data_IF_618409371877
#
_entry.id   IF_618409371877
#
_cell.length_a   1.000
_cell.length_b   1.000
_cell.length_c   1.000
_cell.angle_alpha   90.00
_cell.angle_beta   90.00
_cell.angle_gamma   90.00
#
_symmetry.space_group_name_H-M   'P 1'
#
loop_
_entity.id
_entity.type
_entity.pdbx_description
1 polymer ?
#
# COMPACT_ATOMS: atom_id res chain seq x y z
N UNK A 1 -8.40 -6.11 12.72
CA UNK A 1 -8.72 -7.16 13.41
C UNK A 1 -9.97 -6.82 14.05
N UNK A 2 -10.93 -5.76 14.07
CA UNK A 2 -12.15 -5.69 14.46
C UNK A 2 -13.11 -5.72 13.22
N UNK A 3 -12.49 -5.19 12.08
CA UNK A 3 -13.09 -5.05 10.35
C UNK A 3 -13.30 -6.70 9.73
N UNK A 4 -12.52 -7.48 10.28
CA UNK A 4 -12.36 -8.54 10.20
C UNK A 4 -13.87 -9.91 10.59
N UNK A 5 -13.76 -9.41 11.83
CA UNK A 5 -14.71 -9.50 12.74
C UNK A 5 -16.26 -9.54 12.26
N UNK A 6 -16.53 -8.07 11.88
CA UNK A 6 -17.09 -7.84 11.39
C UNK A 6 -18.06 -7.94 10.14
N UNK A 7 -17.19 -8.37 9.20
CA UNK A 7 -17.46 -9.24 8.01
C UNK A 7 -17.63 -10.31 7.56
N UNK A 8 -17.63 -10.89 9.37
CA UNK A 8 -16.83 -12.77 9.13
C UNK A 8 -16.37 -12.93 8.31
N UNK A 9 -14.58 -12.79 8.44
CA UNK A 9 -14.00 -12.86 7.42
C UNK A 9 -13.34 -14.43 7.96
N UNK A 10 -13.36 -15.73 7.19
CA UNK A 10 -12.80 -17.02 7.44
C UNK A 10 -11.71 -17.59 6.47
N UNK A 11 -11.25 -18.38 6.39
CA UNK A 11 -10.25 -19.12 5.46
C UNK A 11 -10.86 -19.78 4.25
N UNK A 12 -11.78 -19.28 4.02
CA UNK A 12 -12.45 -19.29 2.64
C UNK A 12 -12.82 -18.49 1.94
N UNK A 13 -12.14 -17.25 2.22
CA UNK A 13 -12.22 -15.45 1.92
C UNK A 13 -10.66 -15.36 1.55
N UNK A 14 -10.62 -14.50 0.73
CA UNK A 14 -9.77 -13.93 0.16
C UNK A 14 -9.55 -12.68 0.10
N UNK A 15 -8.64 -11.81 1.36
CA UNK A 15 -8.20 -10.67 2.07
C UNK A 15 -7.62 -10.13 1.42
N UNK A 16 -8.17 -9.11 -0.21
CA UNK A 16 -7.10 -7.94 -0.91
C UNK A 16 -6.47 -6.73 0.35
N UNK A 17 -5.74 -6.49 0.24
CA UNK A 17 -5.20 -5.15 1.18
C UNK A 17 -4.37 -4.18 0.23
N UNK A 18 -4.90 -3.54 -0.04
CA UNK A 18 -4.20 -2.37 -1.55
C UNK A 18 -3.46 -0.84 -0.69
N UNK A 19 -2.29 -1.67 0.45
CA UNK A 19 -1.42 -1.03 0.67
C UNK A 19 -1.52 -0.22 2.17
N UNK A 20 -0.53 0.46 2.77
CA UNK A 20 -0.73 1.92 3.37
C UNK A 20 -1.59 1.56 4.93
N UNK A 21 -0.92 -0.21 5.33
CA UNK A 21 -1.04 -0.73 6.54
C UNK A 21 -0.09 -0.40 7.56
N UNK A 22 1.18 0.03 7.07
CA UNK A 22 1.71 1.04 8.20
C UNK A 22 1.82 2.40 8.22
N UNK A 23 2.16 3.18 9.25
CA UNK A 23 2.22 4.45 9.71
C UNK A 23 0.80 4.93 10.83
N UNK A 24 1.35 5.88 10.87
CA UNK A 24 0.43 7.39 11.64
C UNK A 24 -0.82 6.03 12.27
N UNK A 25 -0.34 4.69 12.59
CA UNK A 25 -1.60 4.07 13.00
C UNK A 25 -0.31 3.78 14.49
N UNK A 26 -1.50 3.52 15.48
CA UNK A 26 -0.19 2.96 16.90
C UNK A 26 0.09 1.65 16.70
N UNK A 27 -0.55 1.02 15.78
CA UNK A 27 0.56 -0.67 16.17
C UNK A 27 0.78 -1.26 14.47
N UNK A 28 1.15 -0.15 13.84
CA UNK A 28 1.52 -0.67 12.39
C UNK A 28 2.23 -2.20 12.50
N UNK A 29 3.21 -2.61 13.36
CA UNK A 29 4.10 -3.98 13.16
C UNK A 29 3.13 -5.04 13.37
N UNK A 30 2.38 -4.74 14.67
CA UNK A 30 1.82 -5.97 15.01
C UNK A 30 0.42 -6.42 13.93
N UNK A 31 0.51 -5.02 13.02
CA UNK A 31 -0.99 -5.45 11.48
C UNK A 31 -0.22 -6.26 10.93
N UNK A 32 1.54 -5.64 10.09
CA UNK A 32 2.18 -6.85 9.81
C UNK A 32 2.19 -8.24 10.44
N UNK A 33 2.36 -8.67 11.20
CA UNK A 33 2.74 -9.31 11.82
C UNK A 33 1.87 -10.53 12.04
N UNK A 34 0.32 -9.85 11.89
CA UNK A 34 -0.99 -10.37 11.61
C UNK A 34 -1.20 -10.90 10.39
N UNK A 35 -0.87 -10.05 9.51
CA UNK A 35 -1.17 -10.48 7.85
C UNK A 35 0.05 -11.66 7.67
N UNK A 36 1.04 -11.48 8.36
CA UNK A 36 2.28 -12.26 7.88
C UNK A 36 1.72 -13.83 8.30
N UNK A 37 1.16 -14.22 9.14
CA UNK A 37 0.31 -15.41 9.89
C UNK A 37 -0.44 -15.79 8.89
N UNK A 38 -1.33 -15.40 8.33
CA UNK A 38 -2.60 -15.30 7.16
C UNK A 38 -2.13 -15.85 5.55
N UNK A 39 -2.76 -17.22 5.92
CA UNK A 39 -2.25 -17.49 4.38
C UNK A 39 -3.15 -16.99 3.17
N UNK A 40 -4.21 -16.29 3.57
CA UNK A 40 -5.19 -15.77 2.87
C UNK A 40 -5.42 -14.61 1.99
N UNK A 41 -4.19 -13.92 2.40
CA UNK A 41 -4.05 -12.18 2.49
C UNK A 41 -3.32 -12.35 1.45
N UNK A 42 -3.76 -11.28 0.17
CA UNK A 42 -3.08 -10.68 -1.03
C UNK A 42 -2.47 -9.56 -0.37
N UNK A 43 -1.44 -8.83 -0.27
CA UNK A 43 -1.40 -7.93 0.37
C UNK A 43 -0.29 -6.84 -1.33
N UNK A 44 -0.85 -5.59 -1.59
CA UNK A 44 0.07 -4.73 -1.99
C UNK A 44 1.05 -3.88 -1.09
N UNK A 45 1.90 -2.79 -2.52
CA UNK A 45 2.55 -2.28 -2.10
C UNK A 45 2.16 -1.05 -1.90
N UNK A 46 2.29 -0.43 -0.78
CA UNK A 46 1.75 1.07 -0.71
C UNK A 46 2.70 2.16 -0.59
N UNK A 47 2.69 3.58 -0.82
CA UNK A 47 3.71 3.89 -0.95
C UNK A 47 4.23 4.74 0.48
N UNK A 48 3.64 4.25 1.31
CA UNK A 48 3.58 3.71 2.83
C UNK A 48 4.97 3.05 2.99
N UNK A 49 4.52 1.56 2.71
CA UNK A 49 5.50 0.38 2.78
C UNK A 49 6.59 0.51 2.00
N UNK A 50 6.55 1.25 0.63
CA UNK A 50 7.46 1.92 0.22
C UNK A 50 8.65 2.73 0.83
N UNK A 51 8.38 3.32 1.20
CA UNK A 51 9.04 4.45 2.05
C UNK A 51 9.71 3.34 2.95
N UNK A 52 8.78 2.99 3.79
CA UNK A 52 9.51 2.15 4.94
C UNK A 52 10.64 0.93 4.74
N UNK A 53 10.39 0.51 3.35
CA UNK A 53 11.04 -0.77 3.15
C UNK A 53 12.32 -0.07 2.77
N UNK A 54 12.20 0.81 1.75
CA UNK A 54 13.94 1.18 1.13
C UNK A 54 14.46 1.83 2.33
N UNK A 55 14.18 2.68 3.29
CA UNK A 55 15.12 3.01 4.24
C UNK A 55 15.09 2.00 5.35
N UNK A 56 14.60 1.40 5.93
CA UNK A 56 14.51 0.14 6.51
C UNK A 56 15.68 -1.02 6.25
N UNK A 57 15.54 -1.20 5.13
CA UNK A 57 16.35 -2.09 4.19
C UNK A 57 18.09 -1.90 4.51
N UNK A 58 18.54 -0.83 3.99
CA UNK A 58 19.63 0.08 4.25
C UNK A 58 19.73 -0.11 6.39
N UNK A 59 19.27 0.36 6.82
CA UNK A 59 19.46 0.69 8.34
C UNK A 59 19.77 -0.71 8.90
N UNK A 60 18.80 -1.68 8.29
CA UNK A 60 19.43 -3.22 8.93
C UNK A 60 20.27 -3.92 8.74
N UNK A 61 21.21 -3.89 7.55
CA UNK A 61 23.03 -4.33 7.10
C UNK A 61 23.63 -3.75 8.33
N UNK A 62 23.88 -5.18 8.45
CA UNK A 62 25.31 -4.89 9.50
C UNK A 62 26.47 -4.00 8.98
N UNK A 63 26.90 -3.39 9.85
CA UNK A 63 27.90 -2.29 9.67
C UNK A 63 29.61 -3.11 9.59
N UNK A 64 29.99 -3.26 8.73
CA UNK A 64 31.26 -3.92 8.87
C UNK A 64 32.49 -3.25 8.11
N UNK A 65 33.61 -3.27 8.70
CA UNK A 65 35.26 -1.98 7.84
C UNK A 65 35.02 -1.88 6.82
N UNK A 66 34.26 -3.00 5.63
CA UNK A 66 34.28 -2.92 4.03
C UNK A 66 33.03 -1.46 3.91
N UNK A 67 31.99 -1.41 4.37
CA UNK A 67 30.73 -0.62 4.11
C UNK A 67 30.52 0.26 4.68
N UNK A 68 31.34 0.93 5.85
CA UNK A 68 31.68 1.75 6.83
C UNK A 68 31.13 3.19 6.37
N UNK A 69 32.23 3.49 5.46
CA UNK A 69 32.26 4.58 4.73
C UNK A 69 31.11 5.21 3.54
N UNK A 70 30.24 4.15 3.30
CA UNK A 70 29.65 4.32 1.75
C UNK A 70 28.10 4.17 2.76
N UNK A 71 28.14 3.84 4.23
CA UNK A 71 26.46 2.69 4.54
C UNK A 71 25.62 3.43 4.67
N UNK A 72 25.36 5.13 4.56
CA UNK A 72 24.55 6.23 4.41
C UNK A 72 24.85 7.09 3.45
N UNK A 73 24.22 7.46 2.76
CA UNK A 73 24.37 8.52 2.15
C UNK A 73 23.22 9.67 2.58
N UNK A 74 23.42 10.94 2.14
CA UNK A 74 22.86 12.44 2.48
C UNK A 74 21.32 11.76 2.35
N UNK A 75 21.08 11.57 0.96
CA UNK A 75 20.15 11.01 -0.02
C UNK A 75 19.08 10.21 1.40
N UNK A 76 19.69 8.92 1.48
CA UNK A 76 19.03 7.96 2.71
C UNK A 76 18.34 8.62 3.96
N UNK A 77 19.12 9.73 4.47
CA UNK A 77 18.55 10.09 5.63
C UNK A 77 17.75 11.21 5.30
N UNK A 78 17.73 11.92 4.13
CA UNK A 78 16.58 12.88 3.78
C UNK A 78 15.55 12.22 3.11
N UNK A 79 15.58 11.16 3.13
CA UNK A 79 13.93 10.05 3.04
C UNK A 79 13.57 9.60 4.27
N UNK A 80 14.17 9.30 5.07
CA UNK A 80 14.53 8.40 6.26
C UNK A 80 13.45 10.01 7.00
N UNK A 81 13.96 10.85 6.70
CA UNK A 81 13.45 12.14 7.34
C UNK A 81 11.71 13.18 6.92
N UNK A 82 11.87 12.66 5.39
CA UNK A 82 10.56 12.81 4.17
C UNK A 82 9.72 11.34 5.28
N UNK A 83 9.84 10.17 5.14
CA UNK A 83 8.83 9.07 5.48
C UNK A 83 8.60 9.29 7.02
N UNK A 84 9.62 9.79 8.22
CA UNK A 84 9.26 10.50 9.42
C UNK A 84 7.99 11.15 9.31
N UNK A 85 8.45 11.91 8.84
CA UNK A 85 7.24 13.43 8.46
C UNK A 85 6.14 12.84 7.57
N UNK A 86 5.81 11.96 7.21
CA UNK A 86 4.80 11.46 6.79
C UNK A 86 3.63 10.45 7.38
N UNK A 87 4.62 10.26 8.74
CA UNK A 87 4.06 9.57 9.68
C UNK A 87 4.55 8.33 10.51
N UNK A 88 5.60 7.85 9.60
CA UNK A 88 6.35 6.86 9.90
C UNK A 88 7.09 6.41 11.32
N UNK A 89 7.29 7.20 12.01
CA UNK A 89 7.45 7.57 13.56
C UNK A 89 7.28 6.73 14.20
N UNK A 90 5.74 5.97 14.39
CA UNK A 90 5.51 4.79 15.12
C UNK A 90 6.37 3.51 14.70
N UNK A 91 6.32 3.41 13.46
CA UNK A 91 6.74 2.25 12.37
C UNK A 91 7.76 1.86 13.08
N UNK A 92 8.81 3.14 12.66
CA UNK A 92 10.38 3.26 13.01
C UNK A 92 10.88 2.71 14.36
N UNK A 93 9.65 3.09 14.81
CA UNK A 93 9.95 2.70 16.84
C UNK A 93 9.51 1.19 17.04
N UNK A 94 8.63 1.25 16.59
CA UNK A 94 8.47 -0.20 16.94
C UNK A 94 9.11 -1.69 16.04
N UNK A 95 9.79 -0.83 14.80
CA UNK A 95 10.41 -1.89 14.29
C UNK A 95 11.86 -2.20 14.61
N UNK A 96 12.69 -0.69 14.97
CA UNK A 96 13.92 -0.86 15.62
C UNK A 96 13.72 -1.40 17.15
N UNK A 97 12.80 -2.67 17.75
CA UNK A 97 12.74 -3.12 18.87
C UNK A 97 12.37 -4.12 18.36
N UNK A 98 12.56 -4.73 17.15
CA UNK A 98 12.54 -6.29 16.50
C UNK A 98 13.78 -6.65 16.61
N UNK A 99 14.23 -8.17 16.94
CA UNK A 99 14.76 -8.89 16.69
C UNK A 99 15.47 -8.72 15.03
N UNK A 100 16.83 -9.33 15.03
CA UNK A 100 16.83 -9.18 13.81
C UNK A 100 16.42 -10.48 12.30
N UNK A 101 16.15 -11.35 13.20
CA UNK A 101 15.36 -12.32 12.18
C UNK A 101 13.67 -11.33 12.01
N UNK A 102 13.30 -10.90 12.81
CA UNK A 102 12.03 -10.44 13.06
C UNK A 102 11.80 -9.63 11.73
N UNK A 103 13.26 -8.53 11.81
CA UNK A 103 13.12 -7.84 10.99
C UNK A 103 13.43 -8.16 8.99
N UNK A 104 14.26 -9.09 9.34
CA UNK A 104 14.68 -9.40 8.26
C UNK A 104 13.00 -10.13 7.48
N UNK A 105 12.15 -10.95 8.34
CA UNK A 105 10.76 -11.33 8.08
C UNK A 105 9.86 -10.34 7.56
N UNK A 106 10.06 -9.44 8.10
CA UNK A 106 9.66 -8.21 7.49
C UNK A 106 9.42 -7.59 6.52
N UNK A 107 10.75 -7.25 5.81
CA UNK A 107 11.29 -6.72 5.05
C UNK A 107 10.85 -7.53 3.42
N UNK A 108 11.32 -8.41 4.35
CA UNK A 108 10.96 -9.80 3.10
C UNK A 108 9.68 -10.20 2.80
N UNK A 109 8.49 -10.06 3.57
CA UNK A 109 7.45 -9.57 3.57
C UNK A 109 7.04 -8.96 2.27
N UNK A 110 7.39 -7.61 3.01
CA UNK A 110 7.14 -6.12 2.44
C UNK A 110 7.84 -6.58 0.72
N UNK A 111 8.84 -7.04 0.43
CA UNK A 111 9.43 -7.04 -1.01
C UNK A 111 8.44 -8.28 -1.58
N UNK A 112 7.64 -8.67 -1.46
CA UNK A 112 7.00 -9.64 -1.59
C UNK A 112 5.32 -9.84 -2.15
N UNK A 113 5.44 -8.39 -1.71
CA UNK A 113 4.00 -7.78 -2.16
C UNK A 113 3.76 -7.49 -3.39
N UNK A 114 2.47 -7.56 -4.14
CA UNK A 114 1.77 -7.41 -5.40
C UNK A 114 1.83 -5.83 -5.59
N UNK A 115 2.15 -5.41 -6.42
CA UNK A 115 1.96 -4.44 -7.15
C UNK A 115 0.48 -4.06 -8.15
N UNK A 116 0.14 -4.59 -8.92
CA UNK A 116 -1.21 -5.19 -8.73
C UNK A 116 -1.84 -6.46 -9.37
N UNK A 117 -2.90 -6.41 -9.01
CA UNK A 117 -3.47 -7.92 -9.23
C UNK A 117 -4.99 -7.68 -10.71
N UNK A 118 -5.25 -8.84 -11.44
CA UNK A 118 -6.44 -8.62 -11.90
C UNK A 118 -7.46 -9.82 -11.46
N UNK A 119 -8.47 -9.75 -11.09
CA UNK A 119 -9.62 -10.60 -10.49
C UNK A 119 -10.98 -10.71 -11.70
N UNK A 120 -11.50 -11.85 -11.79
CA UNK A 120 -12.58 -11.95 -12.43
C UNK A 120 -13.57 -12.38 -11.80
N UNK A 121 -14.39 -12.05 -11.25
CA UNK A 121 -15.79 -11.90 -10.52
C UNK A 121 -16.97 -12.15 -11.11
N UNK A 122 -17.95 -12.41 -11.24
CA UNK A 122 -18.99 -12.38 -11.85
C UNK A 122 -19.27 -11.83 -13.22
N UNK A 123 -18.55 -12.58 -14.26
CA UNK A 123 -18.14 -11.93 -15.22
C UNK A 123 -17.69 -9.86 -15.55
N UNK A 124 -16.94 -9.89 -14.92
CA UNK A 124 -16.40 -8.40 -14.19
C UNK A 124 -15.08 -8.47 -14.14
N UNK A 125 -14.28 -7.76 -14.59
CA UNK A 125 -12.68 -7.96 -14.70
C UNK A 125 -12.58 -6.53 -13.65
N UNK A 126 -11.59 -6.58 -12.58
CA UNK A 126 -11.22 -6.10 -11.87
C UNK A 126 -9.66 -5.92 -11.48
N UNK A 127 -9.43 -4.77 -11.49
CA UNK A 127 -7.86 -4.29 -11.70
C UNK A 127 -7.18 -3.69 -10.46
N UNK A 128 -6.41 -4.54 -9.58
CA UNK A 128 -6.51 -4.43 -8.46
C UNK A 128 -5.35 -3.26 -7.89
N UNK A 129 -5.07 -2.02 -7.69
CA UNK A 129 -3.82 -1.27 -7.34
C UNK A 129 -3.61 -0.67 -6.23
N UNK A 130 -2.60 0.19 -5.62
CA UNK A 130 -2.77 1.05 -4.54
C UNK A 130 -3.21 2.09 -5.00
N UNK A 131 -2.52 2.98 -5.96
CA UNK A 131 -3.02 4.58 -6.21
C UNK A 131 -3.81 4.73 -7.38
N UNK A 132 -3.22 4.50 -8.42
CA UNK A 132 -3.78 4.92 -9.68
C UNK A 132 -2.77 3.74 -10.70
N UNK A 133 -3.63 4.02 -12.02
CA UNK A 133 -2.88 3.54 -13.46
C UNK A 133 -1.91 4.84 -13.74
N UNK A 134 -1.75 6.09 -13.37
CA UNK A 134 -0.94 7.04 -13.66
C UNK A 134 -1.37 7.32 -15.20
N UNK A 135 -0.44 7.99 -16.02
CA UNK A 135 -0.69 8.30 -17.28
C UNK A 135 -1.02 6.91 -17.81
N UNK A 136 -2.49 6.78 -18.00
CA UNK A 136 -3.49 5.93 -18.53
C UNK A 136 -3.56 5.85 -19.95
N UNK A 137 -3.03 4.83 -20.91
CA UNK A 137 -3.66 4.52 -22.46
C UNK A 137 -4.01 2.90 -22.24
N UNK A 138 -5.52 2.66 -23.24
CA UNK A 138 -5.89 1.57 -23.65
C UNK A 138 -4.66 0.42 -24.18
N UNK A 139 -3.53 0.66 -24.54
CA UNK A 139 -2.90 -0.17 -24.49
C UNK A 139 -1.40 -0.41 -24.09
N UNK A 140 -1.71 -0.04 -23.10
CA UNK A 140 -0.15 0.16 -22.10
C UNK A 140 -0.97 -1.21 -21.14
N UNK A 141 0.10 -2.20 -21.10
CA UNK A 141 0.37 -2.91 -20.24
C UNK A 141 0.52 -2.96 -18.74
N UNK A 142 -0.09 -3.33 -17.83
CA UNK A 142 -0.40 -3.66 -16.59
C UNK A 142 1.88 -3.12 -15.92
N UNK A 143 2.06 -4.23 -16.56
CA UNK A 143 3.77 -5.12 -16.45
C UNK A 143 4.72 -3.32 -17.08
N UNK A 144 3.92 -2.58 -18.09
CA UNK A 144 5.09 -1.54 -18.53
C UNK A 144 4.78 -0.11 -17.66
N UNK A 145 3.49 -0.39 -16.71
CA UNK A 145 3.65 0.96 -15.41
C UNK A 145 4.69 0.98 -14.88
N UNK A 146 5.25 2.28 -14.22
CA UNK A 146 6.21 2.08 -13.25
C UNK A 146 5.54 1.72 -11.99
N UNK A 147 6.42 1.84 -10.95
CA UNK A 147 5.94 1.79 -9.66
C UNK A 147 5.37 2.53 -8.89
N UNK A 148 5.73 4.01 -9.34
CA UNK A 148 5.60 4.91 -8.83
C UNK A 148 3.69 5.58 -9.25
N UNK A 149 3.74 5.04 -10.49
CA UNK A 149 2.29 5.67 -11.32
C UNK A 149 1.72 4.43 -10.55
N UNK A 150 1.80 3.47 -9.74
CA UNK A 150 1.10 2.41 -9.11
C UNK A 150 0.52 2.49 -7.60
N UNK A 151 1.55 3.23 -6.87
CA UNK A 151 1.59 3.74 -5.59
C UNK A 151 1.41 4.87 -5.36
N UNK A 152 1.94 5.96 -5.76
CA UNK A 152 1.96 7.48 -5.18
C UNK A 152 0.99 8.63 -6.12
N UNK A 153 0.75 7.81 -7.55
CA UNK A 153 0.09 8.74 -8.32
C UNK A 153 -1.66 9.23 -7.81
N UNK A 154 -2.08 10.28 -8.50
CA UNK A 154 -3.53 11.00 -7.77
C UNK A 154 -4.27 10.33 -9.08
N UNK A 155 -4.95 9.31 -8.85
CA UNK A 155 -6.31 9.03 -9.78
C UNK A 155 -7.16 10.76 -10.53
N UNK A 156 -7.20 10.36 -11.98
CA UNK A 156 -8.28 11.83 -11.96
C UNK A 156 -10.09 10.67 -12.08
N UNK A 157 -10.69 11.21 -11.21
CA UNK A 157 -11.55 10.91 -10.90
C UNK A 157 -13.11 10.73 -11.93
N UNK A 158 -12.67 12.02 -12.62
CA UNK A 158 -13.45 12.68 -13.80
C UNK A 158 -13.73 11.34 -14.85
N UNK A 159 -12.51 10.57 -15.02
CA UNK A 159 -12.52 9.79 -15.96
C UNK A 159 -12.93 8.62 -16.26
N UNK A 160 -13.28 7.83 -17.04
CA UNK A 160 -13.68 6.66 -17.23
C UNK A 160 -12.72 5.85 -17.93
N UNK A 161 -11.47 5.29 -17.36
CA UNK A 161 -10.21 3.98 -17.52
C UNK A 161 -10.56 3.42 -18.71
N UNK A 162 -11.25 2.17 -18.48
CA UNK A 162 -11.81 1.37 -19.21
C UNK A 162 -13.34 1.42 -20.31
N UNK A 163 -12.80 1.50 -21.65
CA UNK A 163 -13.99 1.45 -22.35
C UNK A 163 -15.22 0.00 -22.29
N UNK A 164 -14.49 -0.68 -21.75
CA UNK A 164 -15.74 -1.87 -21.10
C UNK A 164 -15.84 -1.90 -19.83
N UNK A 165 -17.37 -1.75 -19.87
CA UNK A 165 -18.16 -1.36 -19.06
C UNK A 165 -18.07 -2.44 -18.00
N UNK A 166 -17.25 -3.60 -18.04
CA UNK A 166 -17.30 -4.80 -17.14
C UNK A 166 -16.19 -4.82 -16.73
N UNK A 167 -15.34 -3.92 -16.77
CA UNK A 167 -13.79 -3.92 -16.17
C UNK A 167 -14.00 -2.52 -15.87
N UNK A 168 -13.30 -2.74 -14.00
CA UNK A 168 -13.19 -1.43 -13.21
C UNK A 168 -11.68 -1.94 -12.84
N UNK A 169 -11.17 -0.53 -12.30
CA UNK A 169 -10.13 -0.05 -11.66
C UNK A 169 -10.73 0.23 -9.85
N UNK A 170 -9.63 -0.65 -8.81
CA UNK A 170 -10.03 -0.94 -7.47
C UNK A 170 -8.79 -0.20 -6.76
N UNK A 171 -8.79 0.99 -6.43
CA UNK A 171 -8.36 2.04 -5.35
C UNK A 171 -8.20 2.18 -3.95
N UNK A 172 -6.56 2.51 -3.11
CA UNK A 172 -7.04 3.20 -2.21
C UNK A 172 -6.17 4.62 -2.00
N UNK A 173 -5.13 4.78 -1.14
CA UNK A 173 -4.39 6.13 -1.46
C UNK A 173 -4.76 7.00 -1.00
N UNK A 174 -5.96 7.81 -1.96
CA UNK A 174 -6.54 8.82 -1.67
C UNK A 174 -7.74 8.89 -1.06
N UNK A 175 -7.60 9.57 0.16
CA UNK A 175 -9.09 9.53 0.84
C UNK A 175 -10.05 9.98 -0.07
N UNK A 176 -11.53 9.40 -0.06
CA UNK A 176 -12.28 9.56 -0.72
C UNK A 176 -13.09 10.50 -0.42
N UNK A 177 -13.25 11.06 0.84
CA UNK A 177 -13.65 12.26 1.23
C UNK A 177 -12.61 13.69 0.30
N UNK A 178 -11.84 13.33 0.00
CA UNK A 178 -10.61 14.80 -0.76
C UNK A 178 -10.80 14.17 -2.30
N UNK A 179 -11.62 13.04 -2.89
CA UNK A 179 -12.33 13.44 -4.44
C UNK A 179 -13.04 14.19 -4.46
N UNK A 180 -13.18 15.18 -5.40
CA UNK A 180 -13.82 16.26 -5.74
C UNK A 180 -15.60 15.92 -6.22
N UNK A 181 -16.54 16.71 -5.74
CA UNK A 181 -17.67 16.56 -5.76
C UNK A 181 -18.64 15.23 -5.44
N UNK A 182 -17.62 14.93 -4.50
CA UNK A 182 -17.66 13.47 -3.38
C UNK A 182 -17.71 13.92 -1.92
N UNK A 183 -16.71 14.25 -1.51
CA UNK A 183 -16.20 14.58 -0.24
C UNK A 183 -17.05 13.99 0.89
N UNK A 184 -16.92 12.65 0.99
CA UNK A 184 -17.33 11.48 1.52
C UNK A 184 -16.48 10.46 1.91
N UNK A 185 -16.09 10.26 3.42
CA UNK A 185 -15.58 9.32 3.78
C UNK A 185 -16.43 7.76 3.42
N UNK A 186 -16.79 7.23 2.40
CA UNK A 186 -17.90 6.20 1.78
C UNK A 186 -16.89 5.94 0.27
N UNK A 187 -17.29 4.43 0.39
CA UNK A 187 -16.27 3.84 -1.11
C UNK A 187 -17.34 4.62 -2.25
N UNK A 188 -16.18 5.68 -2.81
CA UNK A 188 -16.33 5.73 -4.45
C UNK A 188 -16.63 4.86 -5.46
N UNK A 189 -17.97 5.10 -5.75
CA UNK A 189 -18.09 3.90 -7.38
C UNK A 189 -18.78 4.78 -8.57
N UNK A 190 -17.84 5.44 -9.36
CA UNK A 190 -18.65 6.23 -10.70
C UNK A 190 -17.29 5.55 -11.89
N UNK A 191 -17.77 6.22 -13.14
CA UNK A 191 -17.15 5.73 -14.20
C UNK A 191 -15.86 4.45 -14.25
N UNK A 192 -16.90 3.43 -13.80
CA UNK A 192 -15.62 2.32 -13.51
C UNK A 192 -14.48 2.13 -12.55
N UNK A 193 -14.42 3.39 -11.66
CA UNK A 193 -13.38 3.50 -10.61
C UNK A 193 -13.92 3.04 -9.15
N UNK A 194 -13.68 1.84 -8.54
CA UNK A 194 -13.83 2.04 -7.53
C UNK A 194 -13.13 2.66 -6.47
N UNK A 195 -13.16 3.73 -5.46
CA UNK A 195 -11.97 4.15 -4.18
C UNK A 195 -13.00 3.53 -2.96
N UNK A 196 -11.62 2.83 -2.32
CA UNK A 196 -12.06 1.93 -1.04
C UNK A 196 -11.25 2.86 -0.30
N UNK A 197 -10.35 3.95 0.24
CA UNK A 197 -9.96 4.03 1.15
C UNK A 197 -10.91 5.66 1.89
N UNK A 198 -11.58 5.26 2.72
CA UNK A 198 -12.80 5.80 3.34
C UNK A 198 -11.90 6.95 4.04
N UNK A 199 -11.27 7.39 4.31
CA UNK A 199 -9.87 7.83 5.11
C UNK A 199 -10.00 8.05 6.65
N UNK A 200 -9.67 6.84 6.80
CA UNK A 200 -9.14 6.15 8.52
C UNK A 200 -8.39 7.65 9.33
N UNK A 201 -7.40 8.03 8.39
CA UNK A 201 -6.47 8.34 9.43
C UNK A 201 -6.42 9.70 9.43
N UNK A 202 -7.53 10.08 8.51
CA UNK A 202 -8.14 11.82 8.25
C UNK A 202 -10.07 11.78 9.84
N UNK A 203 -10.02 10.89 10.16
CA UNK A 203 -11.55 10.70 10.48
C UNK A 203 -11.96 10.09 10.22
N UNK A 204 -12.39 9.49 9.09
CA UNK A 204 -13.32 8.97 8.24
C UNK A 204 -13.33 7.57 8.62
N UNK A 205 -14.41 6.51 8.26
CA UNK A 205 -14.71 5.27 8.70
C UNK A 205 -14.37 4.33 8.38
#
# INVERSE_FOLDING_TARGET
INLLKKIKFTDKDTLYILGDVVDRGPEPIKILQDMMKRKNVVRFIGNHEFMMYTILKKLTVEITAENCENYLETDDILKYNQWIQNGGYNTAKQFSQLSQNEKANILNYLRNSSIYETIDYNNKEYILVHADLGEYSPDKALEDYELDELIDHRADYSKRYFQNANKYLITGHTPTLHIPDWEKAEIYEKNGHIAIDCGCVCGGR
#
